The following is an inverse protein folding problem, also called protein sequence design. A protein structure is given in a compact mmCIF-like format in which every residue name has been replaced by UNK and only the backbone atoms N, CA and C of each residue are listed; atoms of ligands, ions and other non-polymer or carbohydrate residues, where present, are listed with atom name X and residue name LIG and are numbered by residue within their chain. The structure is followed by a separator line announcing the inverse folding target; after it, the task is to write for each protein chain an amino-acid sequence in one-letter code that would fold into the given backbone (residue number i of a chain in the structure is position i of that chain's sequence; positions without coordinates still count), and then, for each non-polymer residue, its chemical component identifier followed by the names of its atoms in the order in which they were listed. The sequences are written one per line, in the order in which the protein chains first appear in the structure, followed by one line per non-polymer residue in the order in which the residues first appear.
data_IF_153654175643
#
_entry.id   IF_153654175643
#
_cell.length_a   1.000
_cell.length_b   1.000
_cell.length_c   1.000
_cell.angle_alpha   90.00
_cell.angle_beta   90.00
_cell.angle_gamma   90.00
#
_symmetry.space_group_name_H-M   'P 1'
#
loop_
_entity.id
_entity.type
_entity.pdbx_description
1 polymer ?
#
# COMPACT_ATOMS: atom_id res chain seq x y z
N UNK A 1 1.93 -2.50 13.72
CA UNK A 1 1.21 -2.87 12.81
C UNK A 1 -0.45 -2.33 12.96
N UNK A 2 -0.46 -1.99 13.90
CA UNK A 2 -2.06 -1.36 14.11
C UNK A 2 -2.07 0.07 12.96
N UNK A 3 -0.95 0.93 13.53
CA UNK A 3 -1.53 2.54 13.37
C UNK A 3 -1.01 2.43 12.13
N UNK A 4 -0.49 1.25 10.75
CA UNK A 4 -0.14 1.63 9.80
C UNK A 4 -1.83 1.27 8.99
N UNK A 5 -2.27 0.51 9.44
CA UNK A 5 -3.95 -0.36 9.21
C UNK A 5 -4.59 0.83 9.38
N UNK A 6 -4.86 0.95 10.62
CA UNK A 6 -5.50 2.58 10.94
C UNK A 6 -5.54 3.71 9.85
N UNK A 7 -4.17 3.71 9.60
CA UNK A 7 -3.40 4.96 8.22
C UNK A 7 -4.14 4.48 7.01
N UNK A 8 -4.40 3.48 6.90
CA UNK A 8 -5.24 2.65 5.23
C UNK A 8 -6.43 3.03 5.48
N UNK A 9 -7.08 2.20 6.63
CA UNK A 9 -8.79 2.90 6.77
C UNK A 9 -9.27 4.08 6.66
N UNK A 10 -8.28 5.15 6.96
CA UNK A 10 -8.42 6.56 6.78
C UNK A 10 -8.39 7.01 5.23
N UNK A 11 -7.59 6.20 4.89
CA UNK A 11 -6.88 7.10 3.14
C UNK A 11 -6.81 5.47 2.29
N UNK A 12 -8.04 5.39 1.83
CA UNK A 12 -7.82 3.92 0.80
C UNK A 12 -6.86 4.10 0.22
N UNK A 13 -6.02 4.87 -0.41
CA UNK A 13 -4.81 4.63 -1.43
C UNK A 13 -3.86 5.02 -0.88
N UNK A 14 -2.82 4.72 -0.60
CA UNK A 14 -2.06 5.43 0.17
C UNK A 14 -0.40 5.31 -0.52
N UNK A 15 0.39 5.91 -0.41
CA UNK A 15 1.45 5.94 -1.17
C UNK A 15 2.70 5.51 -0.14
N UNK A 16 3.27 4.42 -0.26
CA UNK A 16 4.63 4.24 0.66
C UNK A 16 6.05 4.60 -0.02
N UNK A 17 6.39 5.19 1.01
CA UNK A 17 7.99 5.58 0.59
C UNK A 17 8.51 4.96 1.15
N UNK A 18 9.64 3.18 0.76
CA UNK A 18 10.43 2.92 1.44
C UNK A 18 12.06 3.69 1.45
N UNK A 19 12.77 2.77 2.44
CA UNK A 19 14.14 3.46 2.61
C UNK A 19 15.25 3.03 1.57
N UNK A 20 15.21 2.35 0.21
CA UNK A 20 15.98 1.52 -0.18
C UNK A 20 15.29 1.57 -1.78
N UNK A 21 13.87 1.59 -1.98
CA UNK A 21 13.58 1.29 -3.40
C UNK A 21 12.36 2.35 -3.28
N UNK A 22 11.91 2.64 -4.72
CA UNK A 22 10.93 3.57 -5.31
C UNK A 22 9.74 3.70 -4.64
N UNK A 23 8.88 4.66 -4.46
CA UNK A 23 7.97 4.55 -3.39
C UNK A 23 6.53 4.06 -4.31
N UNK A 24 5.61 3.55 -3.68
CA UNK A 24 4.55 2.46 -4.36
C UNK A 24 3.34 2.77 -3.87
N UNK A 25 1.91 3.06 -4.89
CA UNK A 25 1.06 3.59 -4.36
C UNK A 25 0.11 1.99 -4.24
N UNK A 26 -0.40 1.50 -3.00
CA UNK A 26 -0.71 0.60 -2.41
C UNK A 26 -2.34 0.90 -1.54
N UNK A 27 -2.88 -0.05 -1.28
CA UNK A 27 -4.46 -0.48 -0.97
C UNK A 27 -4.81 -1.73 -0.47
N UNK A 28 -5.24 -1.49 0.82
CA UNK A 28 -5.53 -3.00 1.84
C UNK A 28 -7.38 -2.80 1.38
N UNK A 29 -7.66 -2.34 0.52
CA UNK A 29 -9.36 -2.89 0.06
C UNK A 29 -9.25 -3.99 -1.46
N UNK A 30 -9.05 -4.95 -0.39
CA UNK A 30 -9.07 -6.44 -1.23
C UNK A 30 -10.46 -6.65 -2.25
N UNK A 31 -11.28 -5.49 -2.19
CA UNK A 31 -12.46 -6.17 -2.84
C UNK A 31 -13.19 -5.20 -3.48
N UNK A 32 -12.06 -4.39 -3.83
CA UNK A 32 -11.81 -3.04 -4.96
C UNK A 32 -12.03 -4.19 -6.54
N UNK A 33 -13.02 -3.58 -7.27
CA UNK A 33 -13.45 -4.40 -8.91
C UNK A 33 -12.30 -4.59 -9.32
N UNK A 34 -11.29 -3.43 -9.79
CA UNK A 34 -10.44 -3.10 -10.52
C UNK A 34 -9.09 -4.61 -10.37
N UNK A 35 -9.51 -4.96 -9.02
CA UNK A 35 -8.49 -5.72 -8.61
C UNK A 35 -8.91 -7.62 -7.86
N UNK A 36 -9.96 -7.55 -8.56
CA UNK A 36 -10.91 -8.93 -8.16
C UNK A 36 -10.56 -9.78 -8.40
N UNK A 37 -10.16 -9.91 -9.75
CA UNK A 37 -9.48 -11.10 -10.58
C UNK A 37 -8.16 -11.26 -10.59
N UNK A 38 -7.54 -10.60 -9.61
CA UNK A 38 -6.11 -10.87 -9.15
C UNK A 38 -6.09 -11.64 -7.99
N UNK A 39 -5.09 -12.77 -8.22
CA UNK A 39 -4.96 -13.92 -7.56
C UNK A 39 -4.44 -12.95 -6.12
N UNK A 40 -4.84 -12.95 -4.88
CA UNK A 40 -4.11 -13.07 -3.19
C UNK A 40 -3.21 -13.82 -3.45
N UNK A 41 -2.54 -13.39 -2.61
CA UNK A 41 -1.30 -14.46 -2.06
C UNK A 41 -1.69 -14.55 -0.03
N UNK A 42 -1.28 -15.88 0.23
CA UNK A 42 -1.17 -15.38 1.78
C UNK A 42 -0.21 -14.33 2.64
N UNK A 43 -1.07 -13.59 3.58
CA UNK A 43 -0.30 -12.87 4.21
C UNK A 43 0.84 -13.27 4.96
N UNK A 44 2.38 -12.81 5.26
CA UNK A 44 3.27 -13.59 5.34
C UNK A 44 3.39 -13.10 6.69
N UNK A 45 3.71 -14.16 7.62
CA UNK A 45 4.14 -13.41 9.24
C UNK A 45 4.55 -12.41 8.86
N UNK A 46 4.32 -11.54 10.16
CA UNK A 46 5.07 -10.17 10.29
C UNK A 46 5.65 -9.15 9.60
N UNK A 47 4.81 -9.51 8.28
CA UNK A 47 4.67 -8.80 6.84
C UNK A 47 3.15 -7.77 6.32
N UNK A 48 3.13 -6.99 6.11
CA UNK A 48 1.56 -6.25 5.85
C UNK A 48 1.85 -6.57 4.16
N UNK A 49 0.54 -7.25 3.97
CA UNK A 49 0.15 -7.60 2.41
C UNK A 49 -0.80 -6.30 2.11
N UNK A 50 -0.48 -5.90 1.07
CA UNK A 50 -0.93 -4.76 0.20
C UNK A 50 -1.37 -5.12 -1.19
N UNK A 51 -1.91 -4.38 -2.04
CA UNK A 51 -1.96 -4.63 -3.13
C UNK A 51 -1.37 -3.75 -3.78
N UNK A 52 0.05 -3.26 -4.60
CA UNK A 52 0.30 -2.39 -4.93
C UNK A 52 0.50 -2.04 -6.99
N UNK A 53 -0.55 -0.78 -6.64
CA UNK A 53 -1.51 0.03 -7.81
C UNK A 53 -0.20 -0.13 -8.97
N UNK A 54 1.16 0.55 -8.35
CA UNK A 54 2.46 0.66 -9.00
C UNK A 54 2.70 -0.32 -10.11
N UNK A 55 2.56 -1.99 -8.71
CA UNK A 55 3.19 -2.76 -10.25
C UNK A 55 2.04 -3.99 -10.82
N UNK A 56 0.79 -3.51 -10.78
CA UNK A 56 -0.45 -4.27 -10.51
C UNK A 56 -0.49 -5.63 -9.97
N UNK A 57 0.37 -5.61 -8.43
CA UNK A 57 0.48 -7.22 -8.06
C UNK A 57 -0.05 -6.91 -6.11
N UNK A 58 0.23 -7.85 -5.82
CA UNK A 58 0.23 -7.54 -4.33
C UNK A 58 1.79 -8.25 -4.19
N UNK A 59 1.59 -7.65 -2.91
CA UNK A 59 3.22 -7.80 -1.88
C UNK A 59 3.10 -7.74 -0.72
N UNK A 60 3.96 -8.77 0.31
CA UNK A 60 3.98 -8.69 1.46
C UNK A 60 5.13 -7.40 1.57
N UNK A 61 4.73 -6.67 2.69
CA UNK A 61 5.61 -5.68 3.05
C UNK A 61 6.35 -5.92 3.87
N UNK A 62 7.80 -5.96 4.47
CA UNK A 62 7.99 -5.45 5.56
C UNK A 62 8.21 -4.39 5.89
N UNK A 63 7.33 -4.27 7.18
CA UNK A 63 7.14 -2.72 7.94
C UNK A 63 8.20 -2.03 8.42
N UNK A 64 9.05 -2.37 8.24
CA UNK A 64 10.85 -1.88 8.74
C UNK A 64 11.12 -1.15 7.97
N UNK A 65 10.65 -1.56 6.48
CA UNK A 65 11.42 -0.81 5.19
C UNK A 65 11.08 0.45 4.88
N UNK A 66 10.05 0.82 5.86
CA UNK A 66 9.20 1.66 5.48
C UNK A 66 9.45 3.01 5.68
N UNK A 67 9.63 4.06 4.90
CA UNK A 67 10.13 5.30 5.64
C UNK A 67 9.04 6.06 5.67
N UNK A 68 7.94 6.39 5.13
CA UNK A 68 6.82 7.15 5.35
C UNK A 68 5.93 6.50 4.58
N UNK A 69 4.91 7.34 4.61
CA UNK A 69 3.53 6.85 4.59
C UNK A 69 2.26 8.38 4.09
N UNK A 70 1.89 9.01 2.74
CA UNK A 70 1.42 9.46 2.50
C UNK A 70 -0.34 9.19 1.56
N UNK A 71 -1.20 10.14 2.03
CA UNK A 71 -2.61 9.62 1.23
C UNK A 71 -2.70 10.34 -0.42
N UNK A 72 -3.11 9.54 -0.99
CA UNK A 72 -3.62 9.88 -2.65
C UNK A 72 -3.36 11.06 -2.72
N UNK A 73 -4.46 11.50 -2.21
CA UNK A 73 -4.74 12.75 -2.07
C UNK A 73 -3.67 14.08 -1.96
N UNK A 74 -2.91 13.63 -0.84
CA UNK A 74 -1.23 14.67 -0.98
C UNK A 74 -0.82 14.43 -1.99
N UNK A 75 -0.03 13.48 -2.57
CA UNK A 75 0.52 13.31 -3.32
C UNK A 75 0.06 13.99 -4.91
N UNK A 76 -1.58 13.62 -5.13
CA UNK A 76 -1.95 14.45 -6.12
C UNK A 76 -1.99 16.23 -6.05
N UNK A 77 -1.76 16.54 -4.74
CA UNK A 77 -2.25 18.09 -4.24
C UNK A 77 -0.56 18.49 -4.58
N UNK A 78 0.61 17.55 -5.00
CA UNK A 78 1.73 18.23 -5.10
C UNK A 78 2.32 17.79 -6.50
N UNK A 79 1.51 17.39 -7.50
CA UNK A 79 1.63 17.56 -8.83
C UNK A 79 1.46 18.83 -9.83
N UNK A 80 1.84 19.74 -9.54
CA UNK A 80 1.61 20.76 -10.10
C UNK A 80 2.08 21.40 -11.28
#
# INVERSE_FOLDING_TARGET
MDKIREYFRKHEDVCINFLKTRPIMATLNFKNKHIEKVRKPEQEKNKLLVFSWTEWKYRNIDIRTIKSLYPLSQVLQNIE
#
